data_IF_577595516811
#
_entry.id   IF_577595516811
#
_cell.length_a   1.000
_cell.length_b   1.000
_cell.length_c   1.000
_cell.angle_alpha   90.00
_cell.angle_beta   90.00
_cell.angle_gamma   90.00
#
_symmetry.space_group_name_H-M   'P 1'
#
loop_
_entity.id
_entity.type
_entity.pdbx_description
1 polymer ?
#
# COMPACT_ATOMS: atom_id res chain seq x y z
N UNK A 1 -9.63 7.65 35.74
CA UNK A 1 -10.10 7.91 34.12
C UNK A 1 -8.98 6.83 33.22
N UNK A 2 -8.86 6.18 32.88
CA UNK A 2 -7.92 5.25 32.30
C UNK A 2 -8.22 5.68 30.60
N UNK A 3 -7.34 6.79 29.99
CA UNK A 3 -7.24 7.51 28.72
C UNK A 3 -6.23 6.98 27.61
N UNK A 4 -6.08 5.71 27.65
CA UNK A 4 -5.18 4.88 26.93
C UNK A 4 -5.31 4.03 26.18
N UNK A 5 -6.71 3.46 26.14
CA UNK A 5 -7.29 2.07 24.86
C UNK A 5 -7.59 2.56 23.95
N UNK A 6 -6.79 3.01 22.99
CA UNK A 6 -7.04 3.74 21.41
C UNK A 6 -6.05 3.04 20.91
N UNK A 7 -4.99 1.74 21.30
CA UNK A 7 -3.97 1.12 20.66
C UNK A 7 -4.18 -0.13 20.16
N UNK A 8 -5.77 -0.52 20.75
CA UNK A 8 -6.16 -2.21 21.00
C UNK A 8 -6.25 -2.59 19.59
N UNK A 9 -6.80 -2.19 18.47
CA UNK A 9 -7.03 -3.04 17.32
C UNK A 9 -6.43 -2.00 15.62
N UNK A 10 -5.30 -1.34 15.93
CA UNK A 10 -5.02 -1.37 14.57
C UNK A 10 -3.78 -2.39 14.12
N UNK A 11 -4.11 -2.48 12.57
CA UNK A 11 -3.22 -3.25 12.40
C UNK A 11 -2.22 -2.64 11.32
N UNK A 12 -0.95 -3.06 11.52
CA UNK A 12 0.60 -2.36 10.49
C UNK A 12 0.48 -3.09 9.64
N UNK A 13 0.58 -2.86 8.08
CA UNK A 13 1.51 -3.74 7.29
C UNK A 13 2.35 -2.68 6.73
N UNK A 14 3.28 -3.64 5.35
CA UNK A 14 4.42 -2.92 5.40
C UNK A 14 4.10 -2.62 3.64
N UNK A 15 4.51 -1.56 2.32
CA UNK A 15 4.66 -1.62 1.39
C UNK A 15 5.67 -1.17 0.78
N UNK A 16 5.95 -1.65 -0.48
CA UNK A 16 6.98 -1.13 -1.53
C UNK A 16 6.81 -1.00 -2.38
N UNK A 17 7.25 -0.12 -3.28
CA UNK A 17 6.55 0.45 -4.25
C UNK A 17 7.74 0.25 -5.57
N UNK A 18 7.04 -0.50 -6.48
CA UNK A 18 7.93 -0.63 -7.65
C UNK A 18 7.96 -0.43 -8.94
N UNK A 19 8.74 -0.22 -9.72
CA UNK A 19 8.22 0.52 -11.06
C UNK A 19 7.77 -1.00 -12.19
N UNK A 20 7.65 -0.60 -13.59
CA UNK A 20 7.03 -1.76 -14.59
C UNK A 20 8.35 -2.12 -14.77
N UNK A 21 9.61 -1.61 -14.87
CA UNK A 21 11.13 -2.60 -14.98
C UNK A 21 11.32 -3.59 -13.64
N UNK A 22 10.52 -3.66 -12.27
CA UNK A 22 10.73 -4.34 -11.36
C UNK A 22 11.69 -3.45 -10.31
N UNK A 23 11.76 -2.65 -10.77
CA UNK A 23 13.22 -1.51 -10.13
C UNK A 23 12.20 -0.66 -8.69
N UNK A 24 12.70 -1.21 -7.84
CA UNK A 24 12.09 -0.58 -5.99
C UNK A 24 12.14 0.81 -6.32
N UNK A 25 11.29 0.95 -5.86
CA UNK A 25 11.31 3.05 -5.81
C UNK A 25 10.89 3.27 -4.52
N UNK A 26 11.86 4.14 -3.94
CA UNK A 26 11.36 4.95 -2.30
C UNK A 26 11.93 3.96 -1.58
N UNK A 27 11.24 4.02 -0.64
CA UNK A 27 11.68 3.75 0.76
C UNK A 27 10.01 2.37 0.89
N UNK A 28 10.63 1.89 2.27
CA UNK A 28 9.30 0.67 2.49
C UNK A 28 8.62 2.09 3.78
N UNK A 29 7.33 1.95 2.90
CA UNK A 29 6.15 2.37 3.46
C UNK A 29 5.65 1.72 4.75
N UNK A 30 5.12 2.08 6.24
CA UNK A 30 4.65 1.64 7.48
C UNK A 30 3.19 2.41 7.01
N UNK A 31 2.24 1.08 6.47
CA UNK A 31 0.69 1.49 6.74
C UNK A 31 -0.18 0.63 7.95
N UNK A 32 -0.63 1.87 8.74
CA UNK A 32 -1.69 1.64 9.84
C UNK A 32 -2.77 1.33 9.37
N UNK A 33 -3.52 0.45 9.27
CA UNK A 33 -4.76 0.33 9.24
C UNK A 33 -5.66 -0.07 10.27
N UNK A 34 -7.45 0.16 9.82
CA UNK A 34 -8.22 -0.04 10.76
C UNK A 34 -9.00 -1.85 10.58
N UNK A 35 -9.46 -1.87 11.25
CA UNK A 35 -10.53 -3.25 11.10
C UNK A 35 -11.53 -3.00 10.61
N UNK A 36 -11.41 -3.65 9.30
CA UNK A 36 -12.47 -3.79 8.30
C UNK A 36 -12.19 -2.65 7.39
N UNK A 37 -11.26 -2.49 7.21
CA UNK A 37 -10.29 -1.18 6.10
C UNK A 37 -10.36 -2.06 4.87
N UNK A 38 -10.46 -1.86 3.51
CA UNK A 38 -10.32 -2.38 2.62
C UNK A 38 -8.65 -1.56 1.98
N UNK A 39 -7.60 -2.52 1.61
CA UNK A 39 -6.28 -2.45 1.13
C UNK A 39 -6.66 -1.31 0.06
N UNK A 40 -7.48 -1.17 -0.70
CA UNK A 40 -7.31 -0.14 -1.53
C UNK A 40 -7.80 1.09 -1.23
N UNK A 41 -8.71 1.32 -0.26
CA UNK A 41 -8.80 2.58 0.12
C UNK A 41 -8.00 3.00 1.31
N UNK A 42 -7.21 2.11 2.16
CA UNK A 42 -6.02 2.76 2.64
C UNK A 42 -4.94 2.60 1.72
N UNK A 43 -4.82 2.42 0.82
CA UNK A 43 -3.34 2.46 -0.45
C UNK A 43 -3.88 4.10 -1.32
N UNK A 44 -5.00 4.15 -1.15
CA UNK A 44 -5.43 5.41 -2.66
C UNK A 44 -5.26 6.70 -1.15
N UNK A 45 -5.41 6.37 -0.50
CA UNK A 45 -5.49 7.92 0.24
C UNK A 45 -3.79 8.26 0.10
N UNK A 46 -2.56 7.11 0.43
CA UNK A 46 -1.53 7.54 0.73
C UNK A 46 -0.77 8.02 -0.54
N UNK A 47 -1.51 7.48 -1.62
CA UNK A 47 -1.11 7.47 -3.30
C UNK A 47 -1.28 8.80 -3.81
N UNK A 48 -2.84 9.01 -3.44
CA UNK A 48 -2.94 10.52 -3.55
C UNK A 48 -2.63 11.64 -3.04
N UNK A 49 -1.91 11.73 -1.85
CA UNK A 49 -0.84 12.40 -1.04
C UNK A 49 0.50 12.82 -1.76
N UNK A 50 0.61 11.69 -2.68
CA UNK A 50 1.75 11.46 -3.71
C UNK A 50 1.39 12.50 -5.50
N UNK A 51 -0.11 12.69 -5.70
CA UNK A 51 -0.60 12.70 -6.64
C UNK A 51 -0.90 11.53 -7.75
N UNK A 52 -0.30 10.23 -7.10
CA UNK A 52 -0.94 8.80 -7.58
C UNK A 52 -2.15 8.78 -7.40
N UNK A 53 -2.78 7.37 -7.95
CA UNK A 53 -4.07 6.81 -8.30
C UNK A 53 -4.20 5.47 -7.35
N UNK A 54 -4.64 4.99 -7.13
CA UNK A 54 -4.70 3.36 -6.52
C UNK A 54 -4.77 2.19 -8.02
N UNK A 55 -5.79 3.35 -8.72
CA UNK A 55 -5.84 1.99 -9.61
C UNK A 55 -5.00 1.83 -10.68
N UNK A 56 -3.69 2.44 -10.82
CA UNK A 56 -2.32 2.79 -11.53
C UNK A 56 -1.67 1.72 -11.03
N UNK A 57 -2.03 0.78 -9.95
CA UNK A 57 -1.09 0.23 -9.12
C UNK A 57 -1.90 -1.16 -8.60
N UNK A 58 -1.17 -2.40 -9.20
CA UNK A 58 -1.14 -4.12 -8.66
C UNK A 58 -0.43 -3.99 -7.73
N UNK A 59 -1.52 -4.33 -6.48
CA UNK A 59 -0.80 -4.81 -4.87
C UNK A 59 -0.78 -6.27 -5.05
N UNK A 60 0.14 -6.86 -5.08
CA UNK A 60 0.34 -8.16 -4.31
C UNK A 60 1.16 -8.69 -2.88
N UNK A 61 0.83 -9.63 -2.28
CA UNK A 61 1.91 -9.92 -1.51
C UNK A 61 3.57 -10.15 -1.63
N UNK A 62 3.89 -9.72 -0.73
CA UNK A 62 5.27 -10.24 -0.52
C UNK A 62 5.95 -11.89 -0.42
N UNK A 63 6.31 -12.17 -2.08
CA UNK A 63 6.27 -13.90 -2.30
C UNK A 63 5.48 -14.35 -3.06
N UNK A 64 4.08 -13.42 -3.22
CA UNK A 64 2.98 -13.63 -3.57
C UNK A 64 2.88 -13.13 -5.49
N UNK A 65 3.15 -13.91 -6.63
CA UNK A 65 2.61 -13.47 -7.71
C UNK A 65 1.42 -13.32 -7.81
N UNK A 66 0.39 -13.65 -6.98
CA UNK A 66 -0.89 -13.30 -7.15
C UNK A 66 -1.25 -11.92 -6.93
N UNK A 67 -2.03 -11.25 -7.86
CA UNK A 67 -2.34 -9.46 -7.10
C UNK A 67 -3.66 -10.20 -6.21
N UNK A 68 -3.57 -8.89 -4.99
CA UNK A 68 -4.63 -9.00 -3.95
C UNK A 68 -5.66 -8.45 -5.14
N UNK A 69 -7.32 -8.58 -4.37
CA UNK A 69 -8.11 -7.95 -4.89
C UNK A 69 -8.57 -6.47 -4.22
N UNK A 70 -9.73 -5.49 -4.43
CA UNK A 70 -9.79 -4.09 -4.44
C UNK A 70 -10.38 -4.62 -2.87
N UNK A 71 -11.01 -5.43 -2.45
CA UNK A 71 -11.90 -5.45 -1.26
C UNK A 71 -11.21 -6.31 -0.54
N UNK A 72 -9.39 -6.65 -0.49
CA UNK A 72 -9.09 -7.14 0.57
C UNK A 72 -8.94 -6.76 1.85
N UNK A 73 -9.43 -7.72 2.81
CA UNK A 73 -9.42 -7.08 3.96
C UNK A 73 -8.11 -6.72 4.28
N UNK A 74 -7.98 -5.74 4.99
CA UNK A 74 -6.38 -5.04 6.22
C UNK A 74 -6.01 -6.07 6.97
N UNK A 75 -6.69 -6.19 7.94
CA UNK A 75 -6.76 -7.22 9.17
C UNK A 75 -6.09 -8.33 8.71
N UNK A 76 -6.03 -9.24 7.66
CA UNK A 76 -5.62 -10.10 6.99
C UNK A 76 -3.60 -9.40 6.53
N UNK A 77 -3.53 -8.89 6.34
CA UNK A 77 -2.19 -8.11 5.77
C UNK A 77 -1.45 -7.77 7.26
N UNK A 78 -2.36 -7.68 8.31
CA UNK A 78 -1.11 -7.41 9.75
C UNK A 78 0.28 -8.01 9.72
N UNK A 79 1.18 -7.69 10.30
CA UNK A 79 2.94 -7.81 9.56
C UNK A 79 3.53 -7.68 8.50
N UNK A 80 2.60 -8.26 7.37
CA UNK A 80 2.80 -8.56 6.15
C UNK A 80 3.59 -7.76 4.80
N UNK A 81 4.03 -7.76 4.31
CA UNK A 81 4.71 -7.03 3.24
C UNK A 81 3.82 -6.77 1.92
N UNK A 82 3.17 -6.03 1.38
CA UNK A 82 2.38 -5.51 0.19
C UNK A 82 3.38 -4.94 -0.95
N UNK A 83 3.44 -5.67 -1.94
CA UNK A 83 4.14 -4.90 -3.39
C UNK A 83 3.05 -4.28 -4.47
N UNK A 84 3.48 -3.07 -4.15
CA UNK A 84 2.91 -2.46 -5.16
C UNK A 84 3.08 -1.71 -6.46
N UNK A 85 2.93 -2.46 -7.61
CA UNK A 85 3.51 -2.53 -9.25
C UNK A 85 2.72 -1.51 -9.99
N UNK A 86 3.58 -0.33 -10.31
CA UNK A 86 2.95 0.34 -11.06
C UNK A 86 2.69 -0.14 -12.99
N UNK A 87 1.47 -0.03 -13.03
CA UNK A 87 1.35 -0.26 -14.50
C UNK A 87 1.27 0.51 -15.51
N UNK A 88 2.72 0.31 -16.18
CA UNK A 88 3.46 1.54 -17.34
C UNK A 88 2.54 1.91 -18.44
N UNK A 89 1.67 1.33 -18.63
CA UNK A 89 0.67 1.74 -20.22
C UNK A 89 0.08 3.24 -19.37
N UNK A 90 0.12 3.74 -18.82
CA UNK A 90 -0.86 5.34 -18.16
C UNK A 90 0.27 6.52 -17.82
N UNK A 91 1.59 6.09 -17.63
CA UNK A 91 2.35 6.88 -16.78
C UNK A 91 3.65 7.77 -17.42
N UNK A 92 3.36 8.98 -17.30
CA UNK A 92 4.65 10.09 -18.06
C UNK A 92 4.99 10.58 -16.20
N UNK A 93 4.55 10.30 -15.01
CA UNK A 93 5.67 10.40 -13.64
C UNK A 93 6.77 9.18 -13.39
N UNK A 94 7.56 10.01 -12.99
CA UNK A 94 9.10 10.12 -12.06
C UNK A 94 8.35 9.68 -10.74
N UNK A 95 7.77 7.91 -10.63
CA UNK A 95 7.57 7.59 -9.47
C UNK A 95 8.92 7.83 -8.33
N UNK A 96 10.12 8.06 -8.80
CA UNK A 96 10.82 8.26 -8.03
C UNK A 96 10.78 9.68 -7.08
N UNK A 97 10.46 10.30 -8.01
CA UNK A 97 10.00 12.55 -7.52
C UNK A 97 8.89 12.17 -6.29
N UNK A 98 7.88 11.22 -6.91
CA UNK A 98 6.89 10.90 -6.17
C UNK A 98 6.71 10.67 -4.26
N UNK A 99 8.06 9.49 -4.44
CA UNK A 99 8.59 9.03 -2.82
C UNK A 99 9.97 9.61 -2.61
N UNK A 100 10.29 11.02 -2.53
CA UNK A 100 11.73 11.03 -2.32
C UNK A 100 11.49 12.20 -0.99
#
# INVERSE_FOLDING_TARGET
MDLNRKDEYCNTFYVEYYDDGECRIGITEEVQSYPGQKLRDCLDRRLREHGLASSDFKFSLENSRKPLPDNYDTNLLSGRKIIAHGESESMNWNLKDCFN
#
